data_IF_573119044105
#
_entry.id   IF_573119044105
#
_cell.length_a   1.000
_cell.length_b   1.000
_cell.length_c   1.000
_cell.angle_alpha   90.00
_cell.angle_beta   90.00
_cell.angle_gamma   90.00
#
_symmetry.space_group_name_H-M   'P 1'
#
loop_
_entity.id
_entity.type
_entity.pdbx_description
1 polymer ?
#
# COMPACT_ATOMS: atom_id res chain seq x y z
N UNK A 1 12.27 5.34 -3.49
CA UNK A 1 12.37 5.61 -2.20
C UNK A 1 10.79 4.75 -1.55
N UNK A 2 9.54 4.50 -1.83
CA UNK A 2 8.32 3.59 -1.82
C UNK A 2 9.10 2.15 -2.28
N UNK A 3 9.28 2.28 -3.63
CA UNK A 3 9.92 0.75 -3.86
C UNK A 3 11.02 0.24 -3.54
N UNK A 4 11.93 0.97 -2.87
CA UNK A 4 12.95 0.07 -2.28
C UNK A 4 12.75 0.43 -0.49
N UNK A 5 11.62 0.69 -0.10
CA UNK A 5 12.01 0.78 1.28
C UNK A 5 10.64 -0.10 1.63
N UNK A 6 9.32 0.41 0.88
CA UNK A 6 8.53 0.16 1.50
C UNK A 6 7.92 -1.90 1.32
N UNK A 7 7.97 -1.87 0.38
CA UNK A 7 7.44 -2.93 -0.10
C UNK A 7 8.19 -4.07 0.56
N UNK A 8 10.04 -3.98 0.44
CA UNK A 8 10.98 -4.91 1.87
C UNK A 8 10.39 -4.98 3.17
N UNK A 9 9.61 -3.41 3.50
CA UNK A 9 9.24 -3.49 4.81
C UNK A 9 8.15 -3.96 5.46
N UNK A 10 7.24 -4.49 4.04
CA UNK A 10 6.18 -5.48 4.11
C UNK A 10 6.73 -6.95 4.33
N UNK A 11 7.12 -6.73 3.25
CA UNK A 11 7.57 -8.82 3.25
C UNK A 11 8.24 -9.03 4.65
N UNK A 12 9.01 -7.93 5.27
CA UNK A 12 9.29 -8.43 6.42
C UNK A 12 8.98 -8.63 7.56
N UNK A 13 7.91 -7.34 8.12
CA UNK A 13 7.20 -7.27 8.93
C UNK A 13 5.33 -7.60 8.71
N UNK A 14 5.25 -8.22 7.46
CA UNK A 14 3.66 -8.40 7.51
C UNK A 14 3.55 -10.28 7.68
N UNK A 15 2.58 -9.97 8.54
CA UNK A 15 2.59 -11.72 9.55
C UNK A 15 2.59 -12.81 7.85
N UNK A 16 3.32 -13.68 8.03
CA UNK A 16 3.40 -14.68 6.93
C UNK A 16 1.62 -15.31 6.99
N UNK A 17 0.96 -15.60 7.77
CA UNK A 17 -0.18 -16.19 7.59
C UNK A 17 -1.00 -15.77 6.38
N UNK A 18 -0.58 -14.87 5.85
CA UNK A 18 -0.83 -13.36 4.66
C UNK A 18 -0.38 -13.88 3.32
N UNK A 19 1.13 -14.45 3.59
CA UNK A 19 2.21 -13.96 2.14
C UNK A 19 1.49 -14.68 1.06
N UNK A 20 0.59 -15.46 0.92
CA UNK A 20 -0.36 -15.87 -0.51
C UNK A 20 -1.61 -15.27 -0.31
N UNK A 21 -2.15 -14.42 0.10
CA UNK A 21 -3.15 -13.84 0.29
C UNK A 21 -3.08 -12.17 -0.76
N UNK A 22 -4.09 -11.51 -0.91
CA UNK A 22 -3.99 -10.67 -1.66
C UNK A 22 -4.01 -9.05 -0.10
N UNK A 23 -2.84 -8.22 -0.96
CA UNK A 23 -2.36 -7.33 0.32
C UNK A 23 -2.50 -6.06 -0.30
N UNK A 24 -4.02 -4.86 0.10
CA UNK A 24 -4.20 -3.68 -0.16
C UNK A 24 -2.97 -2.80 0.35
N UNK A 25 -2.52 -2.16 -0.05
CA UNK A 25 -1.83 -0.97 0.64
C UNK A 25 -2.66 1.00 0.04
N UNK A 26 -3.08 1.07 1.04
CA UNK A 26 -3.86 2.17 0.37
C UNK A 26 -3.18 3.46 -0.03
N UNK A 27 -3.30 4.23 -0.55
CA UNK A 27 -2.61 5.55 -0.75
C UNK A 27 -3.89 6.68 -0.39
N UNK A 28 -3.40 7.88 0.09
CA UNK A 28 -3.60 8.77 -0.21
C UNK A 28 -3.75 9.17 -1.23
N UNK A 29 -5.09 10.96 -1.90
CA UNK A 29 -5.34 10.91 -2.98
C UNK A 29 -4.40 12.24 -3.70
N UNK A 30 -3.16 12.12 -2.16
CA UNK A 30 -2.37 13.33 -2.81
C UNK A 30 -1.84 12.60 -4.90
N UNK A 31 -1.45 13.79 -5.54
CA UNK A 31 -0.61 13.61 -6.48
C UNK A 31 0.18 11.91 -6.49
N UNK A 32 -0.51 11.09 -6.74
CA UNK A 32 -0.18 9.71 -7.13
C UNK A 32 1.13 9.71 -6.81
N UNK A 33 2.16 8.99 -5.46
CA UNK A 33 3.48 8.64 -5.93
C UNK A 33 3.67 8.17 -7.35
N UNK A 34 3.02 7.28 -7.40
CA UNK A 34 3.10 6.50 -8.60
C UNK A 34 1.89 5.24 -9.10
N UNK A 35 1.23 5.40 -9.99
CA UNK A 35 0.20 4.26 -10.84
C UNK A 35 0.15 3.59 -9.93
N UNK A 36 -1.12 3.23 -9.74
CA UNK A 36 -1.91 1.96 -9.06
C UNK A 36 -1.13 0.61 -10.22
N UNK A 37 -1.01 1.07 -11.11
CA UNK A 37 -0.49 -0.11 -12.30
C UNK A 37 1.29 0.21 -12.61
N UNK A 38 1.79 0.92 -11.96
CA UNK A 38 2.96 1.19 -12.26
C UNK A 38 4.23 -0.34 -12.23
N UNK A 39 4.36 -0.84 -12.94
CA UNK A 39 5.26 -2.08 -13.63
C UNK A 39 6.43 -2.39 -12.48
N UNK A 40 7.21 -1.71 -12.27
CA UNK A 40 8.37 -1.85 -11.07
C UNK A 40 7.37 -2.46 -9.46
N UNK A 41 6.39 -1.66 -9.59
CA UNK A 41 6.12 -2.00 -8.13
C UNK A 41 4.56 -3.08 -8.41
N UNK A 42 4.25 -3.66 -9.26
CA UNK A 42 4.20 -4.85 -9.54
C UNK A 42 4.59 -6.09 -9.67
N UNK A 43 5.89 -5.98 -10.34
CA UNK A 43 6.88 -7.18 -10.81
C UNK A 43 7.56 -7.65 -9.01
N UNK A 44 7.66 -6.29 -8.31
CA UNK A 44 8.29 -6.72 -6.43
C UNK A 44 7.60 -7.11 -5.68
N UNK A 45 6.34 -6.50 -6.02
CA UNK A 45 5.16 -6.25 -4.86
C UNK A 45 4.54 -7.80 -5.61
N UNK A 46 5.05 -8.88 -6.54
CA UNK A 46 4.26 -10.19 -6.64
C UNK A 46 5.16 -11.17 -6.43
N UNK A 47 6.91 -10.82 -6.58
CA UNK A 47 7.54 -11.73 -6.34
C UNK A 47 7.33 -11.97 -4.88
N UNK A 48 8.49 -13.72 -5.04
CA UNK A 48 8.27 -14.57 -3.41
C UNK A 48 7.20 -14.67 -2.98
N UNK A 49 6.04 -15.41 -3.65
CA UNK A 49 4.43 -15.35 -3.38
C UNK A 49 3.65 -14.27 -2.63
N UNK A 50 4.73 -13.11 -2.96
CA UNK A 50 3.57 -12.17 -1.98
C UNK A 50 2.39 -11.86 -3.57
N UNK A 51 1.39 -10.84 -2.87
CA UNK A 51 0.39 -10.29 -3.75
C UNK A 51 -0.01 -8.86 -3.40
N UNK A 52 1.07 -8.08 -3.09
CA UNK A 52 0.88 -6.81 -2.68
C UNK A 52 0.32 -5.60 -3.60
N UNK A 53 -0.68 -5.05 -3.41
CA UNK A 53 -1.31 -4.42 -4.70
C UNK A 53 -1.64 -2.93 -3.86
N UNK A 54 -1.11 -1.72 -4.72
CA UNK A 54 -1.50 -0.49 -4.35
C UNK A 54 -2.89 0.17 -4.62
N UNK A 55 -3.68 0.84 -4.09
CA UNK A 55 -4.72 1.23 -4.42
C UNK A 55 -5.00 2.66 -3.69
N UNK A 56 -4.74 3.59 -4.98
CA UNK A 56 -5.39 5.05 -5.01
C UNK A 56 -7.21 5.46 -3.94
N UNK A 57 -7.20 6.50 -3.43
CA UNK A 57 -8.52 6.65 -2.65
C UNK A 57 -9.08 7.19 -3.83
N UNK A 58 -10.28 7.19 -3.95
CA UNK A 58 -10.70 8.24 -4.55
C UNK A 58 -11.05 9.73 -3.86
N UNK A 59 -11.00 10.80 -5.02
CA UNK A 59 -10.85 12.36 -4.60
C UNK A 59 -11.96 12.33 -3.56
N UNK A 60 -11.82 13.49 -2.62
CA UNK A 60 -12.29 14.14 -1.22
C UNK A 60 -12.82 12.89 -0.45
N UNK A 61 -12.14 11.81 -0.77
CA UNK A 61 -12.70 10.89 0.18
C UNK A 61 -11.74 10.72 1.29
N UNK A 62 -11.54 11.85 2.25
CA UNK A 62 -10.78 11.99 3.53
C UNK A 62 -11.58 10.95 4.42
N UNK A 63 -13.20 11.05 4.61
CA UNK A 63 -13.70 10.09 5.80
C UNK A 63 -13.34 8.99 5.64
N UNK A 64 -12.58 7.86 4.36
CA UNK A 64 -11.86 6.66 3.85
C UNK A 64 -11.07 6.66 3.93
N UNK A 65 -10.21 7.36 4.83
CA UNK A 65 -8.86 6.62 5.12
C UNK A 65 -8.55 6.79 6.34
N UNK A 66 -8.25 5.50 7.08
CA UNK A 66 -7.85 4.84 8.35
C UNK A 66 -6.70 5.65 8.95
N UNK A 67 -6.01 6.97 8.48
CA UNK A 67 -5.11 7.64 8.76
C UNK A 67 -5.64 8.70 9.46
N UNK A 68 -6.23 8.90 8.29
CA UNK A 68 -7.04 10.71 8.66
C UNK A 68 -8.01 10.14 9.60
N UNK A 69 -9.28 9.15 9.80
CA UNK A 69 -9.88 9.41 10.64
C UNK A 69 -9.28 8.62 11.79
N UNK A 70 -8.31 7.78 12.41
CA UNK A 70 -7.89 6.68 13.47
C UNK A 70 -6.86 7.96 13.87
N UNK A 71 -5.45 7.48 12.97
CA UNK A 71 -4.22 8.28 13.92
C UNK A 71 -3.99 9.51 13.97
N UNK A 72 -3.93 10.20 12.75
CA UNK A 72 -4.15 11.81 12.78
C UNK A 72 -5.36 12.60 13.29
N UNK A 73 -6.13 12.21 13.83
CA UNK A 73 -7.53 12.47 14.64
C UNK A 73 -7.46 12.39 15.74
N UNK A 74 -6.46 11.53 16.39
CA UNK A 74 -6.37 11.00 17.67
C UNK A 74 -5.05 11.67 18.76
N UNK A 75 -4.06 12.29 17.64
CA UNK A 75 -2.70 13.04 18.08
C UNK A 75 -3.42 14.76 18.32
#
# INVERSE_FOLDING_TARGET
MIIDNLIPAIKSKFPLAYKKKTIYVQQDNAKPHFSDNDADVVVIGSADDWNIKFKAQPANSHDLNVLDLGIFNSI
#
